data_IF_509350683475
#
_entry.id   IF_509350683475
#
_cell.length_a   1.000
_cell.length_b   1.000
_cell.length_c   1.000
_cell.angle_alpha   90.00
_cell.angle_beta   90.00
_cell.angle_gamma   90.00
#
_symmetry.space_group_name_H-M   'P 1'
#
loop_
_entity.id
_entity.type
_entity.pdbx_description
1 polymer ?
#
# COMPACT_ATOMS: atom_id res chain seq x y z
N UNK A 1 32.29 -23.56 89.34
CA UNK A 1 31.24 -23.87 89.03
C UNK A 1 31.45 -22.85 87.91
N UNK A 2 31.22 -22.99 87.45
CA UNK A 2 31.55 -21.64 85.77
C UNK A 2 30.66 -22.07 84.80
N UNK A 3 29.51 -21.37 84.65
CA UNK A 3 28.49 -21.69 83.64
C UNK A 3 28.76 -21.14 82.08
N UNK A 4 29.72 -21.87 81.03
CA UNK A 4 29.87 -21.74 79.84
C UNK A 4 28.47 -21.31 79.24
N UNK A 5 28.90 -19.92 78.58
CA UNK A 5 27.52 -19.83 77.46
C UNK A 5 27.81 -20.01 75.96
N UNK A 6 27.08 -20.57 75.62
CA UNK A 6 27.21 -20.76 74.14
C UNK A 6 26.50 -20.03 73.33
N UNK A 7 27.31 -19.02 72.88
CA UNK A 7 26.53 -17.71 71.72
C UNK A 7 26.84 -18.34 70.42
N UNK A 8 25.05 -18.56 69.57
CA UNK A 8 24.68 -19.66 68.21
C UNK A 8 24.66 -18.65 67.24
N UNK A 9 26.00 -18.28 66.94
CA UNK A 9 25.91 -17.20 65.44
C UNK A 9 25.66 -17.60 64.79
N UNK A 10 23.91 -17.19 63.83
CA UNK A 10 23.58 -17.37 63.09
C UNK A 10 24.32 -16.74 61.96
N UNK A 11 24.90 -17.37 60.67
CA UNK A 11 25.24 -17.29 59.78
C UNK A 11 24.30 -17.23 58.67
N UNK A 12 23.44 -15.53 57.85
CA UNK A 12 22.37 -15.95 57.10
C UNK A 12 23.30 -15.96 56.19
N UNK A 13 23.47 -16.85 55.39
CA UNK A 13 23.91 -17.13 53.75
C UNK A 13 22.43 -16.12 52.51
N UNK A 14 22.40 -15.16 52.43
CA UNK A 14 21.95 -13.98 51.73
C UNK A 14 23.18 -14.67 50.07
N UNK A 15 22.11 -15.82 49.66
CA UNK A 15 22.21 -16.17 48.34
C UNK A 15 21.80 -14.98 47.14
N UNK A 16 22.95 -14.34 46.79
CA UNK A 16 22.99 -13.16 45.50
C UNK A 16 22.99 -14.61 44.22
N UNK A 17 21.58 -14.87 43.93
CA UNK A 17 21.26 -15.22 42.43
C UNK A 17 21.55 -14.48 41.43
N UNK A 18 22.47 -14.15 41.13
CA UNK A 18 23.00 -13.61 39.94
C UNK A 18 22.26 -14.27 38.67
N UNK A 19 20.89 -13.56 38.28
CA UNK A 19 20.61 -13.99 36.97
C UNK A 19 21.48 -13.33 36.00
N UNK A 20 21.71 -14.21 35.02
CA UNK A 20 22.71 -13.14 33.92
C UNK A 20 21.62 -12.25 32.96
N UNK A 21 21.79 -11.30 33.04
CA UNK A 21 20.87 -10.33 32.59
C UNK A 21 20.96 -10.65 30.99
N UNK A 22 20.41 -11.81 30.10
CA UNK A 22 20.17 -11.45 28.77
C UNK A 22 19.80 -10.35 28.11
N UNK A 23 20.14 -9.25 27.67
CA UNK A 23 19.33 -8.12 26.80
C UNK A 23 18.45 -9.71 26.01
N UNK A 24 17.63 -9.04 26.00
CA UNK A 24 16.25 -9.38 24.47
C UNK A 24 17.49 -9.31 23.09
N UNK A 25 17.55 -10.73 22.49
CA UNK A 25 18.05 -10.30 21.10
C UNK A 25 17.32 -9.82 20.47
N UNK A 26 17.62 -8.06 19.87
CA UNK A 26 16.87 -7.98 18.76
C UNK A 26 16.40 -8.94 17.77
N UNK A 27 15.22 -8.56 17.71
CA UNK A 27 14.03 -9.36 16.98
C UNK A 27 14.62 -8.91 15.43
N UNK A 28 15.35 -9.63 14.93
CA UNK A 28 15.78 -9.75 13.29
C UNK A 28 14.55 -9.56 12.59
N UNK A 29 14.22 -8.93 12.36
CA UNK A 29 13.10 -8.57 11.04
C UNK A 29 13.32 -9.43 9.89
N UNK A 30 13.32 -10.65 9.74
CA UNK A 30 13.22 -11.49 8.90
C UNK A 30 12.27 -10.61 7.68
N UNK A 31 12.97 -9.63 7.28
CA UNK A 31 12.00 -9.20 5.99
C UNK A 31 13.64 -9.82 5.10
N UNK A 32 12.88 -11.07 4.35
CA UNK A 32 13.91 -11.26 3.21
C UNK A 32 13.71 -10.22 2.43
N UNK A 33 14.93 -10.40 1.37
CA UNK A 33 15.84 -9.17 0.84
C UNK A 33 14.25 -8.97 -0.49
N UNK A 34 13.74 -8.03 -0.26
CA UNK A 34 12.64 -7.55 -0.68
C UNK A 34 12.68 -8.02 -2.06
N UNK A 35 11.64 -8.58 -2.67
CA UNK A 35 11.58 -9.20 -4.36
C UNK A 35 11.17 -8.13 -4.83
N UNK A 36 12.30 -7.00 -5.40
CA UNK A 36 12.27 -6.43 -6.34
C UNK A 36 11.87 -6.71 -8.23
N UNK A 37 11.19 -6.29 -9.30
CA UNK A 37 11.09 -6.66 -10.27
C UNK A 37 11.25 -5.23 -10.97
N UNK A 38 12.17 -5.28 -11.81
CA UNK A 38 12.22 -3.70 -13.07
C UNK A 38 12.25 -4.09 -14.35
N UNK A 39 11.28 -3.45 -14.78
CA UNK A 39 10.56 -3.33 -16.03
C UNK A 39 10.32 -2.08 -16.90
N UNK A 40 9.58 -2.25 -18.38
CA UNK A 40 8.89 -0.41 -18.49
C UNK A 40 7.73 -0.58 -18.94
N UNK A 41 6.99 0.35 -18.30
CA UNK A 41 5.99 0.29 -18.57
C UNK A 41 5.60 0.68 -20.61
N UNK A 42 4.83 -0.36 -21.21
CA UNK A 42 4.70 -0.42 -22.47
C UNK A 42 2.85 0.34 -22.79
N UNK A 43 1.96 -0.16 -21.66
CA UNK A 43 0.80 0.54 -21.98
C UNK A 43 0.31 0.86 -20.45
N UNK A 44 -0.54 1.89 -20.33
CA UNK A 44 -1.69 1.90 -19.72
C UNK A 44 -2.94 1.57 -20.13
N UNK A 45 -3.50 0.61 -19.59
CA UNK A 45 -5.15 0.13 -20.10
C UNK A 45 -5.67 0.74 -19.25
N UNK A 46 -5.58 0.86 -17.78
CA UNK A 46 -6.79 2.21 -16.81
C UNK A 46 -5.85 2.63 -16.23
N UNK A 47 -6.56 3.64 -15.10
CA UNK A 47 -5.79 4.70 -14.23
C UNK A 47 -5.09 3.95 -13.31
N UNK A 48 -5.46 2.59 -12.90
CA UNK A 48 -4.51 1.28 -11.84
C UNK A 48 -4.41 0.53 -12.24
N UNK A 49 -4.21 0.56 -13.56
CA UNK A 49 -3.69 -1.09 -14.60
C UNK A 49 -2.62 -0.73 -15.71
N UNK A 50 -1.19 -1.19 -15.14
CA UNK A 50 -0.31 -1.08 -16.31
C UNK A 50 -0.01 -1.97 -17.27
N UNK A 51 0.71 -2.60 -18.32
CA UNK A 51 0.99 -3.52 -19.14
C UNK A 51 2.45 -2.93 -18.92
N UNK A 52 3.49 -4.28 -18.90
CA UNK A 52 5.26 -4.44 -18.79
C UNK A 52 5.47 -4.40 -20.20
N UNK A 53 6.76 -4.47 -20.40
CA UNK A 53 7.48 -5.04 -21.70
C UNK A 53 7.14 -6.52 -22.03
N UNK A 54 7.53 -6.77 -21.09
CA UNK A 54 6.58 -8.71 -20.99
C UNK A 54 5.96 -9.13 -21.07
N UNK A 55 4.43 -7.85 -21.73
CA UNK A 55 3.07 -8.18 -21.06
C UNK A 55 2.27 -8.99 -20.00
N UNK A 56 2.95 -8.57 -18.86
CA UNK A 56 2.50 -9.03 -17.39
C UNK A 56 1.61 -7.68 -17.08
N UNK A 57 0.37 -8.12 -16.92
CA UNK A 57 -0.75 -6.90 -16.08
C UNK A 57 -0.76 -6.44 -14.66
N UNK A 58 0.05 -5.39 -14.41
CA UNK A 58 -0.13 -4.85 -13.15
C UNK A 58 -0.79 -4.42 -12.47
N UNK A 59 -1.86 -4.68 -11.60
CA UNK A 59 -2.81 -3.83 -10.69
C UNK A 59 -2.29 -3.38 -9.64
N UNK A 60 -2.43 -2.10 -9.62
CA UNK A 60 -1.84 -1.18 -8.69
C UNK A 60 -2.61 -1.13 -7.12
N UNK A 61 -1.83 -2.00 -5.81
CA UNK A 61 -2.50 -2.30 -5.12
C UNK A 61 -3.19 -1.07 -4.10
N UNK A 62 -3.89 -1.13 -3.53
CA UNK A 62 -4.06 -0.25 -2.62
C UNK A 62 -5.20 1.28 -2.88
N UNK A 63 -5.76 1.09 -4.27
CA UNK A 63 -6.05 2.51 -5.26
C UNK A 63 -6.94 1.77 -6.18
N UNK A 64 -8.17 2.23 -6.16
CA UNK A 64 -9.30 2.26 -7.76
C UNK A 64 -9.40 3.38 -8.53
N UNK A 65 -9.22 3.31 -9.55
CA UNK A 65 -9.93 4.67 -10.33
C UNK A 65 -11.60 4.01 -11.21
N UNK A 66 -12.13 4.98 -11.21
CA UNK A 66 -12.88 5.06 -12.16
C UNK A 66 -13.18 4.37 -13.57
N UNK A 67 -13.98 3.68 -13.91
CA UNK A 67 -14.03 2.69 -15.27
C UNK A 67 -13.95 3.02 -16.10
N UNK A 68 -13.30 2.89 -17.37
CA UNK A 68 -13.00 3.59 -18.40
C UNK A 68 -13.81 2.54 -19.76
N UNK A 69 -14.05 1.26 -19.23
CA UNK A 69 -14.74 0.29 -20.27
C UNK A 69 -15.78 -0.41 -19.48
N UNK A 70 -16.68 -0.94 -20.50
CA UNK A 70 -18.27 -0.94 -20.14
C UNK A 70 -17.84 -2.41 -19.20
N UNK A 71 -18.26 -2.51 -18.44
CA UNK A 71 -17.91 -3.37 -17.47
C UNK A 71 -19.66 -3.72 -16.14
N UNK A 72 -19.37 -5.23 -16.21
CA UNK A 72 -20.48 -5.01 -14.51
C UNK A 72 -19.74 -4.32 -13.13
N UNK A 73 -18.60 -3.89 -13.36
CA UNK A 73 -17.98 -2.67 -12.13
C UNK A 73 -18.60 -1.15 -12.38
N UNK A 74 -18.45 -0.85 -14.09
CA UNK A 74 -19.21 0.36 -14.10
C UNK A 74 -20.91 0.66 -13.90
N UNK A 75 -21.27 -0.28 -14.34
CA UNK A 75 -22.95 -0.58 -13.81
C UNK A 75 -22.76 -0.36 -12.29
N UNK A 76 -22.39 -0.84 -11.46
CA UNK A 76 -22.37 -0.94 -10.12
C UNK A 76 -21.92 0.74 -9.46
N UNK A 77 -21.22 1.01 -10.21
CA UNK A 77 -20.82 2.21 -9.69
C UNK A 77 -21.64 3.56 -10.72
N UNK A 78 -22.34 3.44 -11.36
CA UNK A 78 -23.35 3.99 -12.19
C UNK A 78 -24.46 4.43 -10.54
N UNK A 79 -25.26 2.70 -10.71
CA UNK A 79 -26.00 3.14 -9.56
C UNK A 79 -25.27 3.50 -8.51
N UNK A 80 -24.38 3.49 -7.70
CA UNK A 80 -24.02 2.98 -6.50
C UNK A 80 -24.14 5.12 -6.21
N UNK A 81 -23.13 5.72 -7.08
CA UNK A 81 -23.22 7.07 -7.09
C UNK A 81 -23.82 8.00 -7.98
N UNK A 82 -25.43 7.24 -8.08
CA UNK A 82 -25.80 8.10 -9.52
C UNK A 82 -25.61 8.83 -10.09
N UNK A 83 -24.20 8.84 -10.46
CA UNK A 83 -23.91 9.43 -12.04
C UNK A 83 -23.82 8.39 -13.05
N UNK A 84 -24.23 9.27 -14.40
CA UNK A 84 -24.33 8.81 -15.86
C UNK A 84 -23.17 7.73 -16.13
N UNK A 85 -23.58 6.76 -16.83
CA UNK A 85 -21.92 6.38 -17.12
C UNK A 85 -20.99 6.88 -17.93
N UNK A 86 -21.43 8.08 -18.67
CA UNK A 86 -20.58 8.84 -19.64
C UNK A 86 -19.91 9.35 -18.48
N UNK A 87 -20.10 9.59 -17.63
CA UNK A 87 -19.55 10.77 -16.17
C UNK A 87 -18.38 9.64 -15.95
N UNK A 88 -18.83 8.93 -15.18
CA UNK A 88 -17.75 8.02 -14.82
C UNK A 88 -16.65 7.56 -15.92
N UNK A 89 -16.93 7.24 -17.28
CA UNK A 89 -16.16 6.96 -18.04
C UNK A 89 -15.12 7.88 -18.20
N UNK A 90 -15.61 9.38 -18.53
CA UNK A 90 -14.84 10.73 -18.51
C UNK A 90 -14.26 10.53 -17.19
N UNK A 91 -14.38 10.00 -15.84
CA UNK A 91 -13.43 10.54 -14.99
C UNK A 91 -11.96 9.21 -15.23
N UNK A 92 -12.67 8.10 -15.49
CA UNK A 92 -11.80 6.97 -15.81
C UNK A 92 -10.90 7.37 -17.09
N UNK A 93 -11.21 8.02 -17.93
CA UNK A 93 -10.19 8.95 -18.95
C UNK A 93 -9.25 9.32 -18.98
N UNK A 94 -9.49 10.35 -17.59
CA UNK A 94 -8.99 11.46 -17.33
C UNK A 94 -7.94 10.57 -16.13
N UNK A 95 -7.91 9.74 -15.39
CA UNK A 95 -7.24 9.24 -14.53
C UNK A 95 -6.20 8.37 -15.05
N UNK A 96 -6.54 7.49 -16.06
CA UNK A 96 -5.60 6.85 -17.19
C UNK A 96 -4.64 7.76 -18.04
N UNK A 97 -5.23 8.88 -18.27
CA UNK A 97 -4.32 9.71 -19.44
C UNK A 97 -3.29 10.68 -17.68
N UNK A 98 -3.86 10.69 -17.22
CA UNK A 98 -2.64 11.22 -15.87
C UNK A 98 -1.82 10.00 -15.32
N UNK A 99 -2.60 9.14 -15.45
CA UNK A 99 -1.07 8.01 -15.20
C UNK A 99 -0.22 7.52 -16.48
N UNK A 100 -1.10 7.85 -17.43
CA UNK A 100 0.11 7.59 -19.05
C UNK A 100 1.09 8.31 -18.98
N UNK A 101 0.90 9.52 -18.48
CA UNK A 101 1.83 11.06 -18.71
C UNK A 101 2.79 10.78 -17.85
N UNK A 102 2.47 9.92 -16.46
CA UNK A 102 3.48 9.75 -15.09
C UNK A 102 4.19 8.49 -15.60
N UNK A 103 3.57 7.97 -15.90
CA UNK A 103 4.61 5.94 -16.33
C UNK A 103 4.74 5.74 -17.30
N UNK A 104 4.20 5.61 -18.51
CA UNK A 104 4.13 5.56 -19.98
C UNK A 104 5.86 5.61 -20.36
N UNK A 105 6.47 4.61 -20.60
CA UNK A 105 7.48 4.39 -21.69
C UNK A 105 8.72 4.68 -20.48
N UNK A 106 8.52 4.62 -18.70
CA UNK A 106 9.39 4.69 -18.22
C UNK A 106 9.40 3.09 -17.60
N UNK A 107 10.94 3.15 -17.15
CA UNK A 107 11.09 2.53 -15.92
C UNK A 107 10.86 2.25 -14.81
N UNK A 108 10.43 0.99 -14.51
CA UNK A 108 9.50 0.96 -12.83
C UNK A 108 10.22 -0.10 -12.20
N UNK A 109 10.07 0.06 -11.05
CA UNK A 109 10.36 -0.60 -9.89
C UNK A 109 8.97 -1.51 -9.66
N UNK A 110 8.64 -2.56 -9.31
CA UNK A 110 7.54 -3.19 -8.58
C UNK A 110 8.14 -3.50 -6.88
N UNK A 111 7.52 -3.26 -6.43
CA UNK A 111 7.46 -3.87 -5.10
C UNK A 111 6.43 -4.71 -4.54
N UNK A 112 6.48 -5.93 -4.33
CA UNK A 112 5.27 -6.58 -3.67
C UNK A 112 4.46 -6.54 -2.56
N UNK A 113 3.54 -6.99 -2.03
CA UNK A 113 2.77 -7.30 -0.52
C UNK A 113 3.05 -8.82 -0.57
N UNK A 114 1.80 -9.36 0.38
CA UNK A 114 1.74 -10.90 1.34
C UNK A 114 1.42 -10.91 -0.14
N UNK A 115 0.09 -11.00 -0.79
CA UNK A 115 -0.70 -11.30 -2.00
C UNK A 115 0.37 -10.81 -3.63
N UNK A 116 0.50 -11.65 -4.59
CA UNK A 116 1.41 -11.21 -5.43
C UNK A 116 0.61 -11.05 -6.85
N UNK A 117 -0.68 -11.93 -7.06
CA UNK A 117 -1.57 -12.03 -7.89
C UNK A 117 -2.92 -12.54 -7.63
N UNK A 118 -4.09 -11.57 -8.55
CA UNK A 118 -5.22 -11.49 -8.14
C UNK A 118 -5.87 -12.61 -8.73
N UNK A 119 -7.41 -12.77 -8.66
CA UNK A 119 -8.52 -13.99 -9.02
C UNK A 119 -8.76 -13.85 -10.34
N UNK A 120 -7.98 -12.62 -11.22
CA UNK A 120 -7.79 -12.35 -12.31
C UNK A 120 -6.49 -12.59 -13.37
N UNK A 121 -5.46 -13.03 -12.49
CA UNK A 121 -4.28 -13.44 -12.84
C UNK A 121 -3.49 -11.99 -13.26
N UNK A 122 -3.63 -11.15 -12.39
CA UNK A 122 -2.53 -9.44 -12.80
C UNK A 122 -1.75 -9.81 -11.56
N UNK A 123 -0.91 -9.10 -11.81
CA UNK A 123 0.24 -8.89 -10.81
C UNK A 123 -0.16 -7.85 -9.72
N UNK A 124 0.03 -8.12 -8.39
CA UNK A 124 -0.17 -6.72 -7.57
C UNK A 124 1.17 -6.58 -7.27
N UNK A 125 0.86 -5.08 -7.29
CA UNK A 125 2.23 -4.73 -6.87
C UNK A 125 1.96 -3.11 -6.63
N UNK A 126 2.86 -2.57 -5.91
CA UNK A 126 3.29 -1.18 -5.48
C UNK A 126 4.62 -0.47 -6.75
N UNK A 127 4.10 0.54 -7.42
CA UNK A 127 5.15 0.87 -8.54
C UNK A 127 5.85 2.25 -8.05
N UNK A 128 7.15 1.89 -8.57
CA UNK A 128 7.81 3.38 -8.41
C UNK A 128 8.81 3.30 -10.01
N UNK A 129 9.33 4.57 -10.18
CA UNK A 129 9.91 5.09 -10.73
C UNK A 129 11.25 5.55 -10.93
N UNK A 130 12.34 5.46 -11.40
CA UNK A 130 13.77 5.41 -11.39
C UNK A 130 14.01 6.71 -10.10
N UNK A 131 12.97 7.78 -10.65
CA UNK A 131 13.44 8.96 -9.52
C UNK A 131 13.05 8.90 -8.04
N UNK A 132 12.81 7.73 -7.98
CA UNK A 132 11.67 7.51 -6.24
C UNK A 132 10.00 8.17 -6.49
N UNK A 133 9.53 8.28 -7.32
CA UNK A 133 8.32 8.68 -7.72
C UNK A 133 7.48 7.36 -7.15
N UNK A 134 6.80 7.33 -6.54
CA UNK A 134 5.36 6.17 -6.12
C UNK A 134 4.60 6.83 -6.46
N UNK A 135 4.48 6.06 -7.89
CA UNK A 135 3.15 5.68 -8.41
C UNK A 135 1.85 5.98 -8.12
N UNK A 136 1.70 4.57 -7.02
CA UNK A 136 0.39 4.39 -6.49
C UNK A 136 -0.13 5.69 -5.92
N UNK A 137 0.95 6.27 -4.86
CA UNK A 137 0.68 7.50 -3.92
C UNK A 137 0.32 8.76 -4.82
N UNK A 138 1.16 8.98 -6.03
CA UNK A 138 0.94 10.34 -6.83
C UNK A 138 -0.43 10.37 -7.44
N UNK A 139 -0.85 9.02 -8.10
CA UNK A 139 -2.70 9.23 -8.51
C UNK A 139 -3.16 9.17 -7.52
N UNK A 140 -2.94 9.01 -6.50
CA UNK A 140 -3.83 9.26 -4.80
C UNK A 140 -3.75 10.78 -4.64
N UNK A 141 -2.72 11.32 -4.64
CA UNK A 141 -2.32 12.44 -4.24
C UNK A 141 -2.84 13.52 -5.31
N UNK A 142 -3.05 13.59 -6.32
CA UNK A 142 -3.63 14.18 -7.22
C UNK A 142 -5.26 13.96 -7.27
N UNK A 143 -5.71 12.91 -6.41
CA UNK A 143 -6.99 12.83 -6.72
C UNK A 143 -7.49 12.11 -7.86
N UNK A 144 -7.42 11.21 -8.36
CA UNK A 144 -7.31 10.13 -9.48
C UNK A 144 -7.78 9.12 -9.48
N UNK A 145 -7.58 8.43 -8.20
CA UNK A 145 -8.10 7.26 -7.62
C UNK A 145 -9.25 7.64 -6.24
N UNK A 146 -9.78 6.40 -5.94
CA UNK A 146 -10.26 6.29 -4.33
C UNK A 146 -9.37 4.86 -3.84
N UNK A 147 -9.12 5.01 -2.36
CA UNK A 147 -8.50 3.99 -1.52
C UNK A 147 -9.60 2.62 -1.82
N UNK A 148 -8.78 1.60 -2.12
CA UNK A 148 -9.40 0.16 -1.91
C UNK A 148 -8.33 -0.72 -1.27
N UNK A 149 -8.32 -0.70 -0.02
CA UNK A 149 -7.72 -1.70 0.71
C UNK A 149 -8.40 -2.88 0.60
N UNK A 150 -7.44 -4.01 0.00
CA UNK A 150 -7.89 -5.24 0.26
C UNK A 150 -6.66 -6.47 1.10
N UNK A 151 -7.51 -6.48 2.23
CA UNK A 151 -6.63 -8.08 2.58
C UNK A 151 -6.10 -8.73 2.28
N UNK A 152 -4.61 -9.56 2.44
CA UNK A 152 -3.70 -8.79 3.11
C UNK A 152 -2.82 -8.04 2.75
N UNK A 153 -3.29 -7.26 1.56
CA UNK A 153 -2.20 -6.16 0.97
C UNK A 153 -2.55 -5.34 1.35
N UNK A 154 -1.77 -4.44 2.61
CA UNK A 154 -2.21 -3.27 3.38
C UNK A 154 -1.16 -2.35 3.40
N UNK A 155 0.08 -3.10 3.33
CA UNK A 155 1.25 -2.19 3.61
C UNK A 155 1.27 -0.25 3.90
N UNK A 156 0.54 0.00 3.07
CA UNK A 156 0.32 1.69 2.64
C UNK A 156 -1.10 2.27 2.58
N UNK A 157 -2.15 1.25 3.23
CA UNK A 157 -3.31 1.52 3.46
C UNK A 157 -3.44 3.10 3.98
N UNK A 158 -2.97 3.39 5.25
CA UNK A 158 -2.67 4.53 5.87
C UNK A 158 -2.44 5.84 5.11
N UNK A 159 -1.12 5.54 5.01
CA UNK A 159 -0.71 6.60 3.65
C UNK A 159 -2.00 7.04 2.70
N UNK A 160 -2.81 5.99 1.88
CA UNK A 160 -3.42 6.25 0.92
C UNK A 160 -4.24 6.81 0.78
N UNK A 161 -5.24 6.95 2.60
CA UNK A 161 -6.38 7.33 3.06
C UNK A 161 -5.85 9.13 3.72
N UNK A 162 -4.62 9.06 4.12
CA UNK A 162 -4.26 10.49 3.65
C UNK A 162 -4.28 11.18 2.87
N UNK A 163 -3.64 10.65 1.96
CA UNK A 163 -3.74 11.10 0.59
C UNK A 163 -4.90 11.43 0.05
N UNK A 164 -5.78 10.50 -0.12
CA UNK A 164 -6.94 10.87 -0.32
C UNK A 164 -8.01 12.08 0.03
N UNK A 165 -8.14 11.92 1.54
CA UNK A 165 -8.48 13.35 2.52
C UNK A 165 -7.88 14.51 1.84
N UNK A 166 -6.25 14.59 1.85
CA UNK A 166 -5.84 15.74 0.97
C UNK A 166 -6.63 15.83 -0.40
N UNK A 167 -6.32 14.93 -1.01
CA UNK A 167 -7.04 15.14 -2.48
C UNK A 167 -8.63 15.62 -2.61
N UNK A 168 -8.99 15.45 -1.53
CA UNK A 168 -10.42 15.97 -1.24
C UNK A 168 -10.54 17.44 -0.84
N UNK A 169 -9.97 17.34 0.07
CA UNK A 169 -10.03 19.07 0.60
C UNK A 169 -9.35 19.85 -0.31
N UNK A 170 -8.38 19.51 -1.29
CA UNK A 170 -7.84 20.52 -1.82
C UNK A 170 -9.11 20.60 -3.86
N UNK A 171 -9.48 19.59 -3.81
CA UNK A 171 -10.59 19.46 -4.73
C UNK A 171 -9.96 19.42 -5.76
N UNK A 172 -8.82 18.18 -6.07
CA UNK A 172 -7.86 17.64 -6.72
C UNK A 172 -8.80 16.31 -7.44
N UNK A 173 -8.33 16.08 -8.83
CA UNK A 173 -9.23 15.57 -9.67
C UNK A 173 -10.65 14.81 -9.99
N UNK A 174 -10.65 14.26 -9.51
CA UNK A 174 -12.18 13.75 -9.04
C UNK A 174 -13.10 13.94 -8.01
N UNK A 175 -12.24 14.50 -7.12
CA UNK A 175 -13.10 15.74 -6.20
C UNK A 175 -13.39 17.27 -6.61
N UNK A 176 -12.92 17.75 -7.72
CA UNK A 176 -13.57 18.82 -8.17
C UNK A 176 -14.96 18.94 -8.13
N UNK A 177 -15.27 20.32 -7.90
CA UNK A 177 -16.59 20.51 -8.29
C UNK A 177 -17.40 20.24 -9.34
N UNK A 178 -18.80 19.43 -9.39
CA UNK A 178 -19.22 18.65 -10.38
C UNK A 178 -19.07 17.46 -10.19
N UNK A 179 -17.33 16.87 -10.04
CA UNK A 179 -17.74 15.84 -10.29
C UNK A 179 -17.28 14.89 -9.28
N UNK A 180 -17.33 14.83 -7.87
CA UNK A 180 -17.70 14.25 -6.98
C UNK A 180 -18.07 13.32 -6.95
N UNK A 181 -17.19 12.07 -7.20
CA UNK A 181 -17.59 10.66 -6.48
C UNK A 181 -17.89 10.62 -4.75
N UNK A 182 -19.47 10.51 -4.32
CA UNK A 182 -19.94 9.98 -3.45
C UNK A 182 -19.43 8.99 -2.44
#
# INVERSE_FOLDING_TARGET
MVRVKYIQIIILFIGFFLYPFFPPLPFANSEGPAQYIFSYVTRVIDGDTLELADRTRVRLIGIDTPELHFSRKLLRDSERSKKDIAVIQSLGRRARDFTRKLCMGKKVRLEFDIEKTDRYNRTLGYVYLEDGTFVNAKIMEEGYAQVLTVPPNVKYAELFLRLQDRARSDKRGLWQRGTHMN
#
